data_IF_836224034831
#
_entry.id   IF_836224034831
#
_cell.length_a   1.000
_cell.length_b   1.000
_cell.length_c   1.000
_cell.angle_alpha   90.00
_cell.angle_beta   90.00
_cell.angle_gamma   90.00
#
_symmetry.space_group_name_H-M   'P 1'
#
loop_
_entity.id
_entity.type
_entity.pdbx_description
1 polymer ?
#
# COMPACT_ATOMS: atom_id res chain seq x y z
N UNK A 1 -16.10 49.03 31.21
CA UNK A 1 -15.54 49.18 30.11
C UNK A 1 -13.73 48.40 29.80
N UNK A 2 -13.37 47.90 29.06
CA UNK A 2 -12.19 47.04 28.86
C UNK A 2 -11.89 45.96 29.54
N UNK A 3 -11.64 45.11 29.19
CA UNK A 3 -11.22 44.67 27.70
C UNK A 3 -10.61 42.59 27.37
N UNK A 4 -11.81 41.96 26.69
CA UNK A 4 -11.22 40.67 26.98
C UNK A 4 -11.14 40.48 25.32
N UNK A 5 -10.57 40.33 24.50
CA UNK A 5 -10.45 40.38 23.25
C UNK A 5 -9.41 39.95 22.55
N UNK A 6 -8.25 39.76 23.20
CA UNK A 6 -6.80 39.43 22.75
C UNK A 6 -6.35 37.92 22.57
N UNK A 7 -6.88 36.86 23.26
CA UNK A 7 -6.75 36.02 23.33
C UNK A 7 -6.97 34.61 22.68
N UNK A 8 -7.88 35.19 21.81
CA UNK A 8 -8.67 33.96 21.02
C UNK A 8 -7.81 33.97 19.29
N UNK A 9 -7.16 34.64 18.78
CA UNK A 9 -6.31 34.45 18.07
C UNK A 9 -5.31 33.59 17.39
N UNK A 10 -4.27 32.93 18.42
CA UNK A 10 -2.77 33.07 18.58
C UNK A 10 -2.95 31.37 18.46
N UNK A 11 -4.27 30.83 18.82
CA UNK A 11 -4.18 29.64 19.70
C UNK A 11 -4.73 28.92 18.21
N UNK A 12 -5.85 29.34 17.35
CA UNK A 12 -6.20 28.59 16.05
C UNK A 12 -5.24 28.50 14.85
N UNK A 13 -3.93 28.83 14.74
CA UNK A 13 -2.91 29.14 14.03
C UNK A 13 -1.87 27.66 14.14
N UNK A 14 -1.64 27.44 15.53
CA UNK A 14 -0.45 26.57 16.05
C UNK A 14 -1.75 25.06 16.09
N UNK A 15 -3.22 24.98 16.27
CA UNK A 15 -3.30 23.52 15.38
C UNK A 15 -3.61 23.65 14.48
N UNK A 16 -3.70 24.46 13.56
CA UNK A 16 -3.55 23.90 12.02
C UNK A 16 -1.96 23.76 11.52
N UNK A 17 -0.92 23.76 12.03
CA UNK A 17 0.23 23.74 11.89
C UNK A 17 0.36 22.26 12.19
N UNK A 18 0.22 22.02 13.89
CA UNK A 18 0.28 20.56 14.15
C UNK A 18 -0.53 19.41 13.24
N UNK A 19 -1.36 19.45 12.79
CA UNK A 19 -2.15 19.07 11.80
C UNK A 19 -1.60 18.77 10.28
N UNK A 20 -0.87 19.36 10.12
CA UNK A 20 -0.24 19.91 8.61
C UNK A 20 1.01 18.80 9.13
N UNK A 21 1.93 19.19 10.17
CA UNK A 21 3.01 17.99 10.34
C UNK A 21 2.32 16.21 10.08
N UNK A 22 1.46 16.28 11.04
CA UNK A 22 0.96 14.79 11.41
C UNK A 22 0.51 13.99 9.86
N UNK A 23 0.21 14.78 8.98
CA UNK A 23 0.02 14.29 7.47
C UNK A 23 1.12 14.24 6.70
N UNK A 24 2.35 14.89 6.76
CA UNK A 24 3.36 15.19 6.08
C UNK A 24 4.70 14.45 6.37
N UNK A 25 4.32 13.25 7.85
CA UNK A 25 5.20 12.09 7.78
C UNK A 25 5.63 10.92 7.49
N UNK A 26 4.22 11.13 7.13
CA UNK A 26 4.26 9.47 6.24
C UNK A 26 4.24 9.11 4.99
N UNK A 27 4.60 9.99 4.35
CA UNK A 27 5.17 9.92 2.49
C UNK A 27 6.71 9.82 2.55
N UNK A 28 6.96 9.67 3.72
CA UNK A 28 8.83 8.95 3.24
C UNK A 28 9.27 7.90 4.77
N UNK A 29 8.08 6.86 5.49
CA UNK A 29 8.72 5.78 5.94
C UNK A 29 7.80 4.67 4.97
N UNK A 30 8.98 3.51 5.27
CA UNK A 30 8.40 2.05 4.70
C UNK A 30 7.06 1.85 5.29
N UNK A 31 6.46 0.67 4.92
CA UNK A 31 5.40 0.50 5.52
C UNK A 31 5.66 -1.37 5.85
N UNK A 32 5.31 -1.46 7.03
CA UNK A 32 5.16 -2.86 7.58
C UNK A 32 3.35 -3.41 7.29
N UNK A 33 3.52 -4.77 6.67
CA UNK A 33 2.33 -5.38 6.81
C UNK A 33 1.58 -5.43 8.51
N UNK A 34 0.45 -5.37 8.32
CA UNK A 34 0.01 -5.36 10.08
C UNK A 34 -1.12 -7.01 10.07
N UNK A 35 -0.43 -7.97 10.32
CA UNK A 35 -1.04 -9.06 9.82
C UNK A 35 -2.49 -9.17 10.52
N UNK A 36 -3.48 -9.57 10.24
CA UNK A 36 -4.55 -9.75 11.70
C UNK A 36 -4.61 -11.61 11.90
N UNK A 37 -5.02 -11.68 13.33
CA UNK A 37 -4.58 -13.06 13.44
C UNK A 37 -5.59 -14.22 13.14
N UNK A 38 -6.93 -13.66 12.45
CA UNK A 38 -8.03 -14.27 11.72
C UNK A 38 -8.11 -14.55 10.28
N UNK A 39 -7.07 -14.38 9.92
CA UNK A 39 -6.81 -15.12 8.67
C UNK A 39 -6.64 -14.68 7.14
N UNK A 40 -6.20 -13.03 7.63
CA UNK A 40 -5.85 -12.36 5.90
C UNK A 40 -5.22 -10.91 6.75
N UNK A 41 -4.12 -10.68 5.97
CA UNK A 41 -3.96 -9.20 6.47
C UNK A 41 -4.08 -8.20 5.72
N UNK A 42 -4.86 -6.84 6.48
CA UNK A 42 -5.10 -5.74 5.88
C UNK A 42 -4.37 -4.48 5.94
N UNK A 43 -3.70 -3.97 5.09
CA UNK A 43 -3.22 -3.06 5.51
C UNK A 43 -3.22 -1.70 4.57
N UNK A 44 -2.91 -0.49 4.79
CA UNK A 44 -2.98 1.00 3.77
C UNK A 44 -1.93 1.16 3.36
N UNK A 45 -1.88 1.41 2.44
CA UNK A 45 -0.59 1.79 1.47
C UNK A 45 -0.64 3.24 0.95
N UNK A 46 0.17 3.80 -0.03
CA UNK A 46 -0.23 5.06 -0.75
C UNK A 46 1.11 4.77 -2.02
N UNK A 47 0.56 5.49 -2.97
CA UNK A 47 1.72 5.54 -4.21
C UNK A 47 2.96 6.26 -3.69
N UNK A 48 3.93 6.28 -4.04
CA UNK A 48 5.19 6.63 -3.64
C UNK A 48 6.49 6.20 -4.31
N UNK A 49 7.68 6.91 -4.71
CA UNK A 49 8.70 6.38 -5.21
C UNK A 49 9.88 6.02 -4.05
N UNK A 50 9.41 6.64 -2.81
CA UNK A 50 10.46 6.28 -1.81
C UNK A 50 10.40 6.16 -0.68
N UNK A 51 8.55 5.01 -1.17
CA UNK A 51 8.43 3.62 0.10
C UNK A 51 8.13 2.70 -0.58
N UNK A 52 8.82 1.72 0.77
CA UNK A 52 8.68 0.34 0.17
C UNK A 52 8.14 -0.13 1.21
N UNK A 53 6.86 -0.73 0.62
CA UNK A 53 5.83 -1.88 1.73
C UNK A 53 6.86 -3.33 2.34
N UNK A 54 6.32 -3.80 3.33
CA UNK A 54 7.50 -5.25 3.60
C UNK A 54 6.00 -5.78 4.14
N UNK A 55 6.38 -7.29 3.66
CA UNK A 55 5.34 -8.53 3.95
C UNK A 55 5.85 -9.73 4.28
N UNK A 56 5.40 -10.21 4.65
CA UNK A 56 5.40 -11.84 4.53
C UNK A 56 4.15 -12.52 4.66
N UNK A 57 4.26 -13.84 3.56
CA UNK A 57 2.58 -14.61 3.33
C UNK A 57 3.29 -16.04 4.64
N UNK A 58 2.22 -15.44 5.44
CA UNK A 58 2.56 -16.37 6.81
C UNK A 58 2.26 -17.55 6.73
N UNK A 59 3.02 -18.64 6.82
CA UNK A 59 2.79 -20.49 6.55
C UNK A 59 1.91 -20.42 5.77
N UNK A 60 1.95 -19.76 4.30
CA UNK A 60 1.14 -20.45 3.38
C UNK A 60 -0.08 -20.19 3.90
N UNK A 61 -1.01 -19.42 4.54
CA UNK A 61 -2.15 -19.66 4.37
C UNK A 61 -2.90 -18.03 4.63
N UNK A 62 -2.18 -17.25 4.53
CA UNK A 62 -2.87 -15.90 4.76
C UNK A 62 -2.60 -15.20 3.28
N UNK A 63 -3.57 -14.43 2.55
CA UNK A 63 -3.75 -13.73 1.88
C UNK A 63 -3.27 -12.15 2.40
N UNK A 64 -2.40 -11.31 1.87
CA UNK A 64 -2.01 -10.70 2.62
C UNK A 64 -3.08 -8.75 1.39
N UNK A 65 -3.60 -7.98 2.11
CA UNK A 65 -4.35 -7.12 1.35
C UNK A 65 -3.44 -5.63 1.93
N UNK A 66 -3.53 -4.85 0.79
CA UNK A 66 -2.87 -3.97 0.33
C UNK A 66 -3.47 -2.80 -0.25
N UNK A 67 -4.27 -1.95 0.54
CA UNK A 67 -5.32 -0.76 0.03
C UNK A 67 -4.62 0.42 0.00
N UNK A 68 -4.54 1.08 -1.33
CA UNK A 68 -4.45 2.18 -1.55
C UNK A 68 -5.44 3.14 -2.23
N UNK A 69 -5.29 4.12 -2.51
CA UNK A 69 -6.14 5.12 -3.53
C UNK A 69 -5.22 6.15 -4.64
N UNK A 70 -5.78 5.96 -6.07
CA UNK A 70 -5.40 6.84 -6.89
C UNK A 70 -6.06 8.15 -6.93
N UNK A 71 -5.58 9.21 -7.10
CA UNK A 71 -5.74 10.68 -7.44
C UNK A 71 -5.34 10.87 -8.41
N UNK A 72 -4.34 10.66 -9.53
CA UNK A 72 -3.40 10.94 -10.44
C UNK A 72 -4.34 10.15 -11.99
N UNK A 73 -3.76 10.94 -12.86
CA UNK A 73 -4.02 10.72 -14.28
C UNK A 73 -2.97 9.82 -14.67
N UNK A 74 -2.17 9.44 -13.81
CA UNK A 74 -0.43 8.68 -14.60
C UNK A 74 -0.60 7.78 -14.47
N UNK A 75 0.08 7.19 -15.52
CA UNK A 75 0.59 5.54 -15.49
C UNK A 75 1.66 5.47 -14.64
N UNK A 76 1.01 4.28 -13.58
CA UNK A 76 1.95 3.65 -12.14
C UNK A 76 2.85 2.73 -12.34
N UNK A 77 4.04 2.54 -12.02
CA UNK A 77 4.67 1.03 -11.98
C UNK A 77 5.05 0.65 -10.41
N UNK A 78 4.50 -0.45 -10.25
CA UNK A 78 4.82 -1.57 -8.98
C UNK A 78 5.77 -2.26 -9.26
N UNK A 79 6.98 -2.26 -8.55
CA UNK A 79 8.05 -2.79 -8.33
C UNK A 79 7.72 -3.81 -7.35
N UNK A 80 7.77 -4.97 -7.35
CA UNK A 80 7.48 -6.40 -6.40
C UNK A 80 8.75 -7.17 -6.09
N UNK A 81 9.76 -7.60 -5.56
CA UNK A 81 10.31 -8.29 -4.72
C UNK A 81 10.12 -9.22 -3.42
N UNK A 82 10.84 -10.90 -4.63
CA UNK A 82 10.48 -12.26 -3.47
C UNK A 82 12.04 -12.30 -2.86
N UNK A 83 12.10 -11.86 -1.52
CA UNK A 83 12.88 -11.85 -0.73
C UNK A 83 13.79 -13.23 -0.09
N UNK A 84 12.53 -14.23 -0.29
CA UNK A 84 13.24 -15.07 0.26
C UNK A 84 13.77 -16.41 -0.83
N UNK A 85 15.10 -16.57 -0.75
CA UNK A 85 15.49 -17.41 -2.11
C UNK A 85 14.76 -18.85 -2.32
N UNK A 86 14.41 -19.16 -3.44
CA UNK A 86 13.87 -20.54 -4.23
C UNK A 86 12.58 -20.41 -3.76
N UNK A 87 11.99 -19.39 -3.44
CA UNK A 87 10.34 -19.13 -3.10
C UNK A 87 10.08 -18.33 -4.56
N UNK A 88 8.73 -18.13 -4.98
CA UNK A 88 7.94 -17.84 -5.77
C UNK A 88 6.77 -17.07 -5.78
N UNK A 89 6.81 -15.84 -5.55
CA UNK A 89 6.15 -14.99 -5.33
C UNK A 89 5.20 -14.88 -6.63
N UNK A 90 3.13 -14.17 -6.18
CA UNK A 90 2.85 -13.49 -7.30
C UNK A 90 2.00 -12.62 -6.16
N UNK A 91 1.37 -11.36 -7.23
CA UNK A 91 0.08 -10.66 -6.33
C UNK A 91 -0.71 -10.51 -7.65
N UNK A 92 -1.80 -9.77 -7.36
CA UNK A 92 -2.87 -9.17 -7.80
C UNK A 92 -3.63 -7.92 -7.11
N UNK A 93 -4.16 -7.06 -8.62
CA UNK A 93 -4.23 -6.03 -8.37
C UNK A 93 -5.82 -5.74 -8.85
N UNK A 94 -7.33 -5.07 -8.04
CA UNK A 94 -8.22 -5.06 -7.73
C UNK A 94 -8.60 -4.08 -7.73
N UNK A 95 -9.97 -3.04 -8.61
CA UNK A 95 -10.79 -2.15 -7.98
C UNK A 95 -11.57 -2.46 -7.31
N UNK A 96 -11.58 -1.33 -6.31
CA UNK A 96 -12.68 -1.85 -5.21
C UNK A 96 -13.70 -0.89 -5.35
N UNK A 97 -13.59 -0.01 -6.10
CA UNK A 97 -14.29 1.64 -6.29
C UNK A 97 -15.79 1.09 -6.77
N UNK A 98 -15.75 0.35 -7.99
CA UNK A 98 -16.85 0.05 -8.10
C UNK A 98 -17.95 -1.33 -7.79
N UNK A 99 -17.00 -2.17 -7.05
CA UNK A 99 -17.61 -3.63 -5.91
C UNK A 99 -17.49 -4.36 -7.61
N UNK A 100 -16.84 -4.36 -8.50
CA UNK A 100 -16.32 -5.77 -9.14
C UNK A 100 -15.82 -6.12 -8.49
N UNK A 101 -16.15 -7.51 -8.80
CA UNK A 101 -15.16 -8.89 -8.52
C UNK A 101 -14.33 -8.79 -9.57
N UNK A 102 -14.42 -8.08 -10.62
CA UNK A 102 -13.64 -8.35 -11.93
C UNK A 102 -12.04 -7.65 -11.21
N UNK A 103 -11.14 -9.00 -10.65
CA UNK A 103 -9.98 -8.75 -10.48
C UNK A 103 -9.20 -7.81 -12.10
N UNK A 104 -8.65 -6.66 -11.81
CA UNK A 104 -8.22 -5.75 -13.06
C UNK A 104 -6.85 -7.45 -13.49
N UNK A 105 -6.67 -7.44 -14.67
CA UNK A 105 -5.89 -8.07 -15.27
C UNK A 105 -4.49 -8.25 -14.88
N UNK A 106 -3.97 -8.00 -13.90
CA UNK A 106 -2.98 -8.53 -13.79
C UNK A 106 -2.78 -10.05 -13.33
N UNK A 107 -2.60 -10.53 -14.49
CA UNK A 107 -2.17 -12.73 -14.51
C UNK A 107 -0.96 -12.04 -14.56
N UNK A 108 -0.84 -12.87 -13.29
CA UNK A 108 0.70 -13.22 -12.84
C UNK A 108 0.75 -14.35 -13.84
N UNK A 109 1.32 -13.73 -15.21
CA UNK A 109 2.37 -15.18 -16.23
C UNK A 109 3.48 -15.27 -15.58
N UNK A 110 3.73 -16.34 -14.85
CA UNK A 110 5.46 -16.90 -14.11
C UNK A 110 5.03 -16.54 -13.01
N UNK A 111 6.03 -17.45 -12.23
CA UNK A 111 6.43 -17.74 -11.09
C UNK A 111 7.55 -16.41 -11.15
N UNK A 112 7.75 -15.32 -9.90
CA UNK A 112 8.12 -14.15 -9.65
C UNK A 112 9.48 -14.74 -8.74
N UNK A 113 10.53 -15.19 -9.85
CA UNK A 113 12.13 -15.76 -8.91
C UNK A 113 11.96 -14.64 -7.61
N UNK A 114 12.97 -15.11 -6.71
CA UNK A 114 13.75 -14.38 -5.96
C UNK A 114 14.57 -13.12 -6.62
N UNK A 115 14.21 -11.73 -6.13
CA UNK A 115 14.80 -10.73 -6.69
C UNK A 115 13.45 -9.75 -7.72
N UNK A 116 13.88 -8.76 -8.04
CA UNK A 116 13.04 -7.42 -8.05
C UNK A 116 12.49 -7.76 -9.54
N UNK A 117 10.85 -7.51 -10.20
CA UNK A 117 10.18 -7.25 -11.26
C UNK A 117 9.31 -6.31 -11.30
N UNK A 118 9.56 -5.25 -12.78
CA UNK A 118 8.74 -4.48 -12.33
C UNK A 118 7.38 -4.61 -13.60
N UNK A 119 6.59 -3.67 -12.80
CA UNK A 119 5.09 -4.10 -13.76
C UNK A 119 4.25 -2.36 -13.68
N UNK A 120 4.22 -2.12 -15.17
CA UNK A 120 3.56 -0.90 -15.53
C UNK A 120 2.01 -1.10 -15.56
N UNK A 121 1.37 -0.26 -14.74
CA UNK A 121 -0.42 -0.59 -13.95
C UNK A 121 -0.83 0.92 -14.60
N UNK A 122 -1.54 1.44 -15.21
CA UNK A 122 -2.45 2.41 -15.61
C UNK A 122 -3.70 2.35 -14.55
N UNK A 123 -4.04 3.24 -13.73
CA UNK A 123 -4.62 3.51 -12.70
C UNK A 123 -5.69 4.79 -13.28
N UNK A 124 -7.47 4.21 -13.04
CA UNK A 124 -8.55 5.69 -12.88
C UNK A 124 -7.95 6.36 -11.54
N UNK A 125 -8.03 7.83 -12.06
CA UNK A 125 -8.03 9.03 -10.80
C UNK A 125 -9.45 8.67 -10.13
N UNK A 126 -9.45 8.69 -8.79
CA UNK A 126 -10.33 8.66 -7.72
C UNK A 126 -10.85 7.29 -7.84
N UNK A 127 -10.20 6.52 -8.30
CA UNK A 127 -10.40 4.70 -7.30
C UNK A 127 -9.44 4.40 -6.56
N UNK A 128 -10.10 3.22 -5.46
CA UNK A 128 -9.60 2.30 -4.79
C UNK A 128 -9.26 1.05 -5.21
N UNK A 129 -8.03 0.96 -4.83
CA UNK A 129 -7.57 -0.75 -5.05
C UNK A 129 -6.79 -1.39 -4.17
N UNK A 130 -7.00 -2.38 -4.50
CA UNK A 130 -6.17 -3.49 -3.71
C UNK A 130 -5.27 -4.49 -3.98
N UNK A 131 -3.99 -4.42 -3.79
CA UNK A 131 -3.02 -5.30 -4.20
C UNK A 131 -3.11 -6.53 -2.72
N UNK A 132 -3.00 -7.58 -3.70
CA UNK A 132 -3.26 -8.95 -2.85
C UNK A 132 -2.02 -10.01 -2.94
N UNK A 133 -1.38 -9.95 -2.36
CA UNK A 133 -0.44 -11.36 -2.27
C UNK A 133 -0.83 -12.42 -1.75
N UNK A 134 -0.99 -13.66 -2.68
CA UNK A 134 -1.40 -14.87 -2.02
C UNK A 134 -0.18 -15.26 -1.64
N UNK A 135 0.10 -16.79 -0.57
CA UNK A 135 0.80 -17.31 -0.46
C UNK A 135 0.72 -18.99 -1.92
N UNK A 136 1.81 -18.28 -2.25
CA UNK A 136 2.02 -19.13 -3.68
C UNK A 136 3.34 -20.08 -3.37
N UNK A 137 3.36 -21.58 -3.59
CA UNK A 137 3.81 -22.36 -3.65
C UNK A 137 4.17 -22.99 -2.15
N UNK A 138 4.88 -23.99 -1.82
CA UNK A 138 4.87 -24.69 -0.54
C UNK A 138 5.63 -24.01 0.83
N UNK A 139 6.42 -22.70 0.75
CA UNK A 139 6.60 -22.00 1.70
C UNK A 139 6.04 -20.73 1.40
N UNK A 140 5.99 -20.03 2.58
CA UNK A 140 5.50 -18.53 3.31
C UNK A 140 6.85 -17.96 2.13
N UNK A 141 6.77 -16.97 1.83
CA UNK A 141 7.91 -16.05 1.24
C UNK A 141 7.45 -14.85 2.02
N UNK A 142 8.69 -13.98 2.21
CA UNK A 142 9.52 -12.47 2.54
C UNK A 142 9.08 -12.09 1.62
N UNK A 143 8.47 -11.07 1.53
CA UNK A 143 8.49 -10.15 0.18
C UNK A 143 8.07 -8.64 0.17
N UNK A 144 8.93 -7.72 -0.45
CA UNK A 144 8.85 -6.12 -0.11
C UNK A 144 7.80 -5.53 -2.15
N UNK A 145 7.63 -4.28 -1.50
CA UNK A 145 7.17 -3.59 -3.30
C UNK A 145 7.21 -2.19 -3.00
N UNK A 146 6.79 -1.40 -3.92
CA UNK A 146 7.15 -0.40 -4.16
C UNK A 146 5.50 0.37 -5.37
N UNK A 147 4.88 1.37 -5.32
CA UNK A 147 3.93 1.42 -6.16
C UNK A 147 4.44 3.48 -6.55
N UNK A 148 4.46 3.13 -7.86
CA UNK A 148 5.53 5.16 -8.02
C UNK A 148 4.91 5.23 -10.12
#
# INVERSE_FOLDING_TARGET
>A
MTQNKWLKKSVLTAATMVFLLAGATSAFADIYESPNVNGYSTTNTFISPYNVNYGTTANNVIVDFWNFTNDSNDTHTITFWVDTPGAIGTFYLQDKTTGTTNLSPFMTFHNIQPGGQVFTVTLIPGHQYQLQVPPTGPRGYDYRFKIS
#
